data_IF_496155673665
#
_entry.id   IF_496155673665
#
_cell.length_a   1.000
_cell.length_b   1.000
_cell.length_c   1.000
_cell.angle_alpha   90.00
_cell.angle_beta   90.00
_cell.angle_gamma   90.00
#
_symmetry.space_group_name_H-M   'P 1'
#
loop_
_entity.id
_entity.type
_entity.pdbx_description
1 polymer ?
#
# COMPACT_ATOMS: atom_id res chain seq x y z
N UNK A 1 -31.75 25.37 14.25
CA UNK A 1 -31.93 23.77 14.04
C UNK A 1 -30.59 23.04 14.39
N UNK A 2 -30.17 22.30 15.79
CA UNK A 2 -29.27 21.67 16.01
C UNK A 2 -28.56 20.78 14.99
N UNK A 3 -27.67 20.98 14.78
CA UNK A 3 -27.19 19.88 13.61
C UNK A 3 -26.87 18.76 14.10
N UNK A 4 -27.41 17.62 13.73
CA UNK A 4 -27.25 16.43 14.30
C UNK A 4 -26.09 15.66 14.05
N UNK A 5 -25.01 15.83 15.48
CA UNK A 5 -23.83 15.34 15.81
C UNK A 5 -23.89 13.99 15.14
N UNK A 6 -23.19 13.21 14.80
CA UNK A 6 -22.55 12.26 14.59
C UNK A 6 -22.28 11.40 15.81
N UNK A 7 -23.15 10.64 16.29
CA UNK A 7 -22.68 9.88 17.77
C UNK A 7 -21.32 9.14 17.92
N UNK A 8 -20.74 8.60 19.39
CA UNK A 8 -20.07 6.95 19.06
C UNK A 8 -20.41 6.56 18.00
N UNK A 9 -19.35 5.66 17.47
CA UNK A 9 -19.29 4.74 16.79
C UNK A 9 -19.30 3.63 17.18
N UNK A 10 -20.42 2.56 17.43
CA UNK A 10 -21.15 1.66 18.49
C UNK A 10 -20.68 0.19 17.78
N UNK A 11 -20.28 0.09 16.24
CA UNK A 11 -20.28 -1.10 15.34
C UNK A 11 -21.35 -1.85 16.02
N UNK A 12 -22.21 -1.89 16.19
CA UNK A 12 -23.38 -2.64 16.29
C UNK A 12 -23.57 -4.13 16.01
N UNK A 13 -23.16 -4.07 14.55
CA UNK A 13 -23.67 -5.18 13.48
C UNK A 13 -22.22 -5.92 13.69
N UNK A 14 -21.38 -5.68 13.95
CA UNK A 14 -20.04 -6.88 14.43
C UNK A 14 -20.15 -6.99 16.31
N UNK A 15 -20.62 -6.34 16.95
CA UNK A 15 -21.20 -6.75 18.24
C UNK A 15 -22.16 -8.00 18.49
N UNK A 16 -23.22 -7.71 17.32
CA UNK A 16 -24.21 -8.87 17.32
C UNK A 16 -23.57 -10.28 16.78
N UNK A 17 -22.79 -10.46 16.50
CA UNK A 17 -22.08 -11.45 15.90
C UNK A 17 -22.50 -12.81 16.79
N UNK A 18 -22.88 -13.80 16.49
CA UNK A 18 -23.09 -14.87 17.11
C UNK A 18 -21.10 -15.26 17.49
N UNK A 19 -21.35 -16.49 18.71
CA UNK A 19 -20.30 -16.92 18.72
C UNK A 19 -19.39 -17.65 17.90
N UNK A 20 -18.13 -17.25 17.66
CA UNK A 20 -17.49 -18.31 16.45
C UNK A 20 -18.04 -17.87 15.37
N UNK A 21 -18.96 -16.63 15.00
CA UNK A 21 -19.53 -16.19 13.48
C UNK A 21 -18.37 -15.18 13.46
N UNK A 22 -17.84 -15.27 11.94
CA UNK A 22 -16.93 -13.99 11.42
C UNK A 22 -17.44 -13.58 10.46
N UNK A 23 -16.74 -12.14 9.88
CA UNK A 23 -17.10 -11.59 8.45
C UNK A 23 -16.18 -11.73 7.79
N UNK A 24 -16.43 -12.44 6.49
CA UNK A 24 -15.49 -12.31 5.07
C UNK A 24 -15.20 -10.94 5.03
N UNK A 25 -13.62 -10.52 5.05
CA UNK A 25 -13.17 -9.47 4.30
C UNK A 25 -12.32 -9.72 3.08
N UNK A 26 -12.46 -8.78 1.70
CA UNK A 26 -11.62 -9.20 1.10
C UNK A 26 -10.57 -7.97 0.97
N UNK A 27 -8.93 -8.16 0.95
CA UNK A 27 -8.00 -7.43 1.22
C UNK A 27 -7.84 -6.75 -0.35
N UNK A 28 -7.44 -5.76 -1.00
CA UNK A 28 -6.74 -4.78 -2.16
C UNK A 28 -6.02 -3.70 -1.94
N UNK A 29 -5.22 -3.53 -2.38
CA UNK A 29 -4.20 -2.75 -2.25
C UNK A 29 -3.71 -2.57 -0.52
N UNK A 30 -3.69 -3.79 0.48
CA UNK A 30 -3.54 -3.68 1.95
C UNK A 30 -4.31 -3.08 2.58
N UNK A 31 -5.40 -3.02 1.85
CA UNK A 31 -6.94 -2.74 3.01
C UNK A 31 -8.08 -3.18 2.54
N UNK A 32 -8.89 -3.33 3.56
CA UNK A 32 -10.41 -4.17 3.51
C UNK A 32 -11.23 -2.90 1.68
N UNK A 33 -11.83 -3.85 1.17
CA UNK A 33 -12.58 -3.39 0.37
C UNK A 33 -14.28 -4.03 0.08
N UNK A 34 -15.21 -3.78 -0.34
CA UNK A 34 -16.46 -4.67 -0.27
C UNK A 34 -17.36 -3.79 0.79
N UNK A 35 -18.24 -5.31 0.77
CA UNK A 35 -19.27 -4.57 1.82
C UNK A 35 -18.98 -4.60 3.26
N UNK A 36 -17.90 -5.57 4.33
CA UNK A 36 -17.96 -5.59 5.29
C UNK A 36 -16.58 -4.62 5.58
N UNK A 37 -15.82 -3.94 4.14
CA UNK A 37 -14.98 -3.06 4.87
C UNK A 37 -15.07 -1.63 5.54
N UNK A 38 -16.11 -0.76 5.42
CA UNK A 38 -16.59 -0.24 6.31
C UNK A 38 -17.07 -0.62 7.80
N UNK A 39 -17.35 -2.03 7.97
CA UNK A 39 -17.48 -2.41 9.26
C UNK A 39 -16.19 -2.29 10.21
N UNK A 40 -14.96 -3.36 9.16
CA UNK A 40 -13.91 -3.61 9.28
C UNK A 40 -13.41 -2.63 10.06
N UNK A 41 -12.90 -1.50 9.02
CA UNK A 41 -12.50 0.00 9.79
C UNK A 41 -12.91 0.51 11.10
N UNK A 42 -14.58 0.56 11.11
CA UNK A 42 -15.17 1.01 12.00
C UNK A 42 -14.92 -0.05 13.51
N UNK A 43 -14.71 -1.11 13.81
CA UNK A 43 -14.21 -2.04 14.50
C UNK A 43 -12.48 -1.98 15.14
N UNK A 44 -11.63 -1.75 13.98
CA UNK A 44 -10.16 -1.27 14.30
C UNK A 44 -10.50 -0.09 14.87
N UNK A 45 -11.05 0.98 14.48
CA UNK A 45 -11.25 2.46 15.27
C UNK A 45 -12.01 1.71 16.65
N UNK A 46 -12.98 1.23 16.71
CA UNK A 46 -13.18 0.38 18.84
C UNK A 46 -11.88 0.14 19.12
N UNK A 47 -11.25 -0.71 18.53
CA UNK A 47 -10.11 -1.67 19.49
C UNK A 47 -9.33 -0.12 19.58
N UNK A 48 -8.62 0.46 19.16
CA UNK A 48 -7.88 1.56 18.80
C UNK A 48 -8.13 2.75 19.92
N UNK A 49 -9.88 2.42 20.27
CA UNK A 49 -10.22 3.54 21.72
C UNK A 49 -10.34 2.72 23.15
N UNK A 50 -10.60 1.56 22.62
CA UNK A 50 -10.37 0.66 24.00
C UNK A 50 -9.49 0.98 24.78
N UNK A 51 -9.36 1.20 26.43
CA UNK A 51 -8.03 1.19 26.95
C UNK A 51 -7.48 -0.22 27.72
N UNK A 52 -8.42 -0.70 27.74
CA UNK A 52 -8.20 -2.45 28.22
C UNK A 52 -6.98 -3.41 26.56
N UNK A 53 -7.51 -2.93 25.27
CA UNK A 53 -6.54 -3.74 24.33
C UNK A 53 -5.73 -2.59 23.94
N UNK A 54 -6.20 -1.66 23.87
CA UNK A 54 -4.77 -0.56 22.93
C UNK A 54 -4.01 0.60 24.48
N UNK A 55 -2.93 0.56 24.27
CA UNK A 55 -2.77 1.50 24.98
C UNK A 55 -2.58 3.31 24.59
N UNK A 56 -2.97 4.10 25.78
CA UNK A 56 -3.04 5.55 25.26
C UNK A 56 -1.39 6.04 25.92
N UNK A 57 -1.55 5.94 27.25
CA UNK A 57 -0.53 6.64 28.03
C UNK A 57 1.26 6.48 26.78
N UNK A 58 1.03 5.88 25.60
CA UNK A 58 2.92 5.73 25.28
C UNK A 58 2.88 6.59 24.07
N UNK A 59 4.25 7.47 24.10
CA UNK A 59 5.03 8.17 23.38
C UNK A 59 4.76 8.03 22.07
N UNK A 60 4.73 6.52 21.67
CA UNK A 60 4.54 6.22 19.72
C UNK A 60 4.04 4.83 19.82
N UNK A 61 3.57 4.52 18.99
CA UNK A 61 2.95 3.30 18.27
C UNK A 61 4.11 2.13 18.78
N UNK A 62 5.71 2.77 18.06
CA UNK A 62 6.48 1.44 18.39
C UNK A 62 7.11 1.56 19.65
N UNK A 63 6.37 2.09 20.75
CA UNK A 63 6.82 1.42 21.99
C UNK A 63 5.60 0.67 22.36
N UNK A 64 4.55 0.25 22.03
CA UNK A 64 3.51 -0.84 22.08
C UNK A 64 4.07 -1.95 22.05
N UNK A 65 4.21 -2.64 22.87
CA UNK A 65 4.37 -4.39 23.62
C UNK A 65 4.06 -5.01 22.25
N UNK A 66 4.89 -5.86 21.78
CA UNK A 66 4.37 -6.99 20.94
C UNK A 66 3.24 -7.79 21.31
N UNK A 67 3.05 -8.07 22.51
CA UNK A 67 2.09 -8.82 22.98
C UNK A 67 1.09 -8.20 22.77
N UNK A 68 0.72 -6.73 23.22
CA UNK A 68 -0.74 -5.92 22.75
C UNK A 68 -0.78 -5.90 21.54
N UNK A 69 0.16 -5.84 20.37
CA UNK A 69 -0.33 -5.71 19.35
C UNK A 69 -0.83 -7.28 18.91
N UNK A 70 -0.18 -8.08 19.34
CA UNK A 70 -0.61 -9.90 18.96
C UNK A 70 -2.12 -9.45 19.70
N UNK A 71 -2.58 -8.85 20.79
CA UNK A 71 -4.01 -9.14 21.87
C UNK A 71 -4.94 -8.28 20.74
N UNK A 72 -4.43 -6.96 19.93
CA UNK A 72 -5.05 -6.66 19.42
C UNK A 72 -5.43 -7.33 18.13
N UNK A 73 -4.45 -7.94 17.07
CA UNK A 73 -4.68 -8.97 16.33
C UNK A 73 -5.66 -9.74 16.49
N UNK A 74 -5.54 -10.54 17.53
CA UNK A 74 -6.18 -11.64 18.10
C UNK A 74 -8.18 -11.19 17.80
N UNK A 75 -8.02 -9.90 18.52
CA UNK A 75 -9.54 -9.36 18.50
C UNK A 75 -10.26 -9.02 17.28
N UNK A 76 -9.30 -8.49 16.02
CA UNK A 76 -9.51 -8.71 14.80
C UNK A 76 -10.12 -10.32 14.20
N UNK A 77 -9.18 -11.24 14.61
CA UNK A 77 -9.29 -12.54 14.11
C UNK A 77 -10.43 -13.35 14.40
N UNK A 78 -10.63 -12.65 16.13
CA UNK A 78 -12.32 -12.96 16.33
C UNK A 78 -13.25 -13.10 15.58
N UNK A 79 -13.56 -11.95 14.97
CA UNK A 79 -14.43 -11.18 14.02
C UNK A 79 -14.18 -10.94 12.84
N UNK A 80 -13.26 -11.03 11.80
CA UNK A 80 -13.34 -11.32 10.22
C UNK A 80 -12.12 -11.86 9.99
N UNK A 81 -12.87 -12.65 8.92
CA UNK A 81 -11.85 -13.58 8.36
C UNK A 81 -11.90 -13.44 6.69
N UNK A 82 -10.31 -13.74 6.19
CA UNK A 82 -9.95 -13.54 5.05
C UNK A 82 -8.86 -15.19 4.23
N UNK A 83 -8.94 -15.37 3.62
CA UNK A 83 -8.15 -16.63 2.74
C UNK A 83 -6.32 -16.09 2.77
N UNK A 84 -6.46 -14.99 2.73
CA UNK A 84 -4.76 -14.31 3.08
C UNK A 84 -4.83 -13.75 4.54
N UNK A 85 -5.63 -13.64 5.42
CA UNK A 85 -5.74 -12.97 6.41
C UNK A 85 -4.33 -12.66 7.45
N UNK A 86 -3.48 -13.39 7.59
CA UNK A 86 -2.27 -13.52 8.46
C UNK A 86 -1.15 -12.88 7.91
N UNK A 87 -0.91 -12.68 6.43
CA UNK A 87 -0.58 -11.79 5.46
C UNK A 87 -0.24 -10.36 5.74
N UNK A 88 -1.62 -10.17 6.10
CA UNK A 88 -2.29 -8.60 6.24
C UNK A 88 -2.31 -8.11 7.73
N UNK A 89 -1.30 -8.82 8.71
CA UNK A 89 -1.10 -8.33 9.98
C UNK A 89 -0.59 -7.16 10.19
N UNK A 90 0.16 -6.54 9.65
CA UNK A 90 1.39 -5.81 9.59
C UNK A 90 0.22 -4.17 8.85
N UNK A 91 -0.42 -4.65 8.16
CA UNK A 91 -0.65 -3.49 6.83
C UNK A 91 -1.81 -3.34 7.96
N UNK A 92 -2.58 -4.31 8.92
CA UNK A 92 -3.94 -4.34 9.58
C UNK A 92 -3.61 -3.09 10.87
N UNK A 93 -2.00 -3.35 11.37
CA UNK A 93 -1.30 -3.08 12.33
C UNK A 93 -0.93 -1.76 11.99
N UNK A 94 -0.67 -1.17 10.90
CA UNK A 94 -0.28 0.25 10.36
C UNK A 94 -1.54 0.50 10.40
N UNK A 95 -2.44 0.19 9.94
CA UNK A 95 -4.04 1.16 9.58
C UNK A 95 -4.56 1.35 11.23
N UNK A 96 -4.44 0.89 12.03
CA UNK A 96 -4.45 0.91 13.67
C UNK A 96 -3.72 2.06 14.14
N UNK A 97 -2.39 2.22 13.92
CA UNK A 97 -1.78 3.27 13.80
C UNK A 97 -1.88 4.81 13.22
N UNK A 98 -2.22 4.50 12.33
CA UNK A 98 -2.92 5.69 11.76
C UNK A 98 -4.27 5.90 12.62
N UNK A 99 -4.96 5.33 12.82
CA UNK A 99 -6.60 5.65 13.79
C UNK A 99 -6.31 5.95 15.11
N UNK A 100 -4.85 5.31 15.49
CA UNK A 100 -4.60 5.67 16.73
C UNK A 100 -3.77 7.36 17.25
N UNK A 101 -3.24 7.61 15.80
CA UNK A 101 -2.52 8.92 15.91
C UNK A 101 -3.81 9.94 15.63
N UNK A 102 -4.78 9.61 14.52
CA UNK A 102 -5.91 10.46 14.47
C UNK A 102 -6.73 10.41 15.48
N UNK A 103 -6.75 9.66 16.10
CA UNK A 103 -7.86 9.66 17.56
C UNK A 103 -6.97 10.57 18.57
N UNK A 104 -5.67 10.57 18.54
CA UNK A 104 -5.02 11.11 19.69
C UNK A 104 -5.02 12.82 19.38
N UNK A 105 -4.74 13.13 17.87
CA UNK A 105 -5.09 14.35 17.50
C UNK A 105 -6.17 14.90 17.47
N UNK A 106 -7.30 14.23 17.69
CA UNK A 106 -8.91 14.59 18.05
C UNK A 106 -9.07 15.39 19.40
N UNK A 107 -8.58 14.35 20.46
CA UNK A 107 -7.82 14.63 21.90
C UNK A 107 -7.47 16.41 21.95
N UNK A 108 -6.52 16.29 20.93
CA UNK A 108 -5.60 17.49 21.52
C UNK A 108 -6.56 18.35 20.69
N UNK A 109 -7.10 18.24 19.67
CA UNK A 109 -7.70 19.71 18.91
C UNK A 109 -8.99 20.00 20.25
N UNK A 110 -9.61 18.85 19.82
CA UNK A 110 -11.00 18.93 21.59
C UNK A 110 -10.53 19.68 22.45
N UNK A 111 -9.57 18.74 23.45
CA UNK A 111 -9.89 18.96 24.74
C UNK A 111 -8.44 20.16 25.38
N UNK A 112 -7.16 20.40 24.20
CA UNK A 112 -5.72 20.73 24.49
C UNK A 112 -6.02 22.00 23.66
N UNK A 113 -6.54 22.20 22.49
CA UNK A 113 -5.95 23.15 21.48
C UNK A 113 -6.55 24.78 21.59
N UNK A 114 -5.76 25.52 21.93
CA UNK A 114 -6.41 26.90 22.55
C UNK A 114 -6.61 26.66 24.47
N UNK A 115 -6.74 26.29 25.12
CA UNK A 115 -6.89 26.12 26.18
C UNK A 115 -5.62 26.22 26.76
N UNK A 116 -5.64 26.95 28.06
CA UNK A 116 -4.71 27.26 29.41
C UNK A 116 -4.60 25.39 29.76
N UNK A 117 -3.09 24.84 30.44
CA UNK A 117 -3.09 23.41 30.63
C UNK A 117 -4.27 23.03 32.01
N UNK A 118 -4.38 23.69 32.60
CA UNK A 118 -5.09 23.41 34.05
C UNK A 118 -6.61 23.26 33.29
N UNK A 119 -7.07 24.19 32.31
CA UNK A 119 -8.32 23.51 31.95
C UNK A 119 -8.50 22.52 31.11
N UNK A 120 -7.65 22.28 30.31
CA UNK A 120 -7.39 21.22 29.78
C UNK A 120 -7.44 19.74 29.98
N UNK A 121 -6.46 19.89 31.74
CA UNK A 121 -6.91 18.96 32.46
C UNK A 121 -8.11 18.80 33.35
N UNK A 122 -9.01 19.60 33.44
CA UNK A 122 -10.29 19.28 34.16
C UNK A 122 -11.36 18.79 32.94
N UNK A 123 -10.95 19.14 31.86
CA UNK A 123 -11.57 18.81 30.46
C UNK A 123 -11.34 17.43 29.77
N UNK A 124 -11.38 16.39 30.90
CA UNK A 124 -11.10 15.02 30.52
C UNK A 124 -11.87 14.02 29.71
N UNK A 125 -11.75 13.72 28.88
CA UNK A 125 -12.43 12.65 27.94
C UNK A 125 -13.13 11.59 28.56
N UNK A 126 -14.67 11.02 28.28
CA UNK A 126 -14.94 9.85 28.95
C UNK A 126 -14.31 8.76 28.07
N UNK A 127 -13.66 7.89 29.45
CA UNK A 127 -12.95 6.58 28.91
C UNK A 127 -11.80 6.62 29.05
N UNK A 128 -11.41 7.73 29.45
CA UNK A 128 -9.72 7.61 29.85
C UNK A 128 -9.45 8.29 31.15
N UNK A 129 -8.53 6.97 31.59
CA UNK A 129 -8.04 7.09 32.77
C UNK A 129 -7.08 8.92 32.85
N UNK A 130 -7.53 9.26 34.34
CA UNK A 130 -6.92 10.34 34.86
C UNK A 130 -5.19 10.57 34.72
N UNK A 131 -4.68 9.68 35.22
CA UNK A 131 -3.50 9.07 35.13
C UNK A 131 -2.65 9.79 33.70
N UNK A 132 -3.26 8.84 33.35
CA UNK A 132 -3.09 8.56 31.31
C UNK A 132 -3.69 10.09 30.71
N UNK A 133 -4.81 10.55 30.85
CA UNK A 133 -4.83 12.35 30.46
C UNK A 133 -3.81 12.97 30.94
N UNK A 134 -3.64 13.42 32.24
CA UNK A 134 -2.56 14.15 32.75
C UNK A 134 -1.58 13.64 32.04
N UNK A 135 -0.87 12.93 31.70
CA UNK A 135 0.68 12.66 31.31
C UNK A 135 0.53 13.02 29.64
N UNK A 136 -1.11 12.80 28.47
CA UNK A 136 -0.78 13.03 27.76
C UNK A 136 -0.91 14.69 27.33
N UNK A 137 -1.89 15.38 28.61
CA UNK A 137 -1.71 16.79 28.17
C UNK A 137 -0.31 17.51 28.99
N UNK A 138 0.69 17.40 29.85
CA UNK A 138 1.52 17.34 30.77
C UNK A 138 3.08 16.91 30.27
N UNK A 139 3.21 15.77 29.42
CA UNK A 139 4.31 15.41 28.58
C UNK A 139 4.00 15.09 26.95
N UNK A 140 3.11 14.85 26.37
CA UNK A 140 3.11 14.36 24.90
C UNK A 140 2.44 15.67 24.32
N UNK A 141 1.21 16.52 24.39
CA UNK A 141 0.90 17.49 23.49
C UNK A 141 1.93 18.57 23.91
N UNK A 142 2.75 18.96 25.18
CA UNK A 142 3.48 19.87 25.34
C UNK A 142 4.84 19.75 24.57
N UNK A 143 5.02 18.48 24.25
CA UNK A 143 5.99 18.41 23.47
C UNK A 143 6.90 19.04 22.42
N UNK A 144 8.27 19.43 22.28
CA UNK A 144 8.45 20.05 21.17
C UNK A 144 8.44 19.40 19.84
N UNK A 145 8.69 18.15 20.21
CA UNK A 145 8.49 17.10 19.06
C UNK A 145 6.69 16.86 18.24
N UNK A 146 6.00 16.66 19.26
CA UNK A 146 4.52 17.10 19.07
C UNK A 146 3.87 18.41 18.19
N UNK A 147 4.27 19.84 19.09
CA UNK A 147 4.11 20.52 18.11
C UNK A 147 4.91 21.22 17.04
N UNK A 148 5.93 20.73 16.87
CA UNK A 148 6.65 20.63 15.34
C UNK A 148 5.56 20.17 14.47
N UNK A 149 5.53 18.81 14.98
CA UNK A 149 4.63 17.80 13.82
C UNK A 149 3.35 18.61 13.53
N UNK A 150 2.69 18.88 14.30
CA UNK A 150 1.57 19.57 14.81
C UNK A 150 1.06 20.60 13.80
N UNK A 151 2.13 21.76 13.57
CA UNK A 151 2.39 23.32 13.21
C UNK A 151 2.57 22.84 11.67
N UNK A 152 3.72 21.88 11.74
CA UNK A 152 4.19 21.25 10.18
C UNK A 152 2.81 21.01 9.16
N UNK A 153 1.79 19.90 9.75
CA UNK A 153 0.84 18.91 9.54
C UNK A 153 -0.17 20.03 9.05
N UNK A 154 -0.44 21.20 10.28
CA UNK A 154 -0.93 22.30 9.60
C UNK A 154 -1.15 23.31 8.40
N UNK A 155 0.39 23.57 8.18
CA UNK A 155 0.73 24.83 7.40
C UNK A 155 0.48 23.54 6.16
N UNK A 156 0.83 22.79 6.48
CA UNK A 156 0.94 21.49 4.87
C UNK A 156 -0.60 21.31 4.73
N UNK A 157 -1.80 21.16 5.93
CA UNK A 157 -3.08 21.14 5.34
C UNK A 157 -4.00 22.40 5.11
N UNK A 158 -3.15 23.73 5.09
CA UNK A 158 -3.42 24.94 4.48
C UNK A 158 -2.99 24.78 3.05
N UNK A 159 -2.22 24.35 2.92
CA UNK A 159 -1.63 23.77 1.63
C UNK A 159 -2.18 23.43 0.73
N UNK A 160 -3.75 22.38 0.74
CA UNK A 160 -3.65 21.55 -0.02
C UNK A 160 -5.27 22.14 -1.00
N UNK A 161 -5.14 21.90 -2.08
CA UNK A 161 -5.82 22.65 -2.97
C UNK A 161 -6.78 21.63 -4.10
N UNK A 162 -6.13 20.36 -4.70
CA UNK A 162 -6.93 19.71 -5.19
C UNK A 162 -7.70 18.81 -4.17
N UNK A 163 -8.88 19.10 -3.55
CA UNK A 163 -9.91 18.38 -2.57
C UNK A 163 -10.55 16.94 -3.58
N UNK A 164 -10.89 15.60 -2.85
CA UNK A 164 -11.64 14.74 -3.47
C UNK A 164 -12.73 15.24 -2.94
N UNK A 165 -13.92 14.86 -4.02
CA UNK A 165 -15.65 15.17 -4.04
C UNK A 165 -15.87 13.59 -3.80
N UNK A 166 -15.54 12.43 -3.34
CA UNK A 166 -15.76 10.99 -3.12
C UNK A 166 -16.67 10.34 -1.77
N UNK A 167 -16.98 11.41 -0.67
CA UNK A 167 -17.44 11.51 0.77
C UNK A 167 -16.74 10.63 1.43
N UNK A 168 -17.00 9.36 1.99
CA UNK A 168 -16.67 8.70 2.54
C UNK A 168 -15.93 7.45 1.99
N UNK A 169 -16.26 7.29 0.82
CA UNK A 169 -16.37 6.32 0.19
C UNK A 169 -14.24 6.62 -0.33
N UNK A 170 -13.42 5.10 -0.05
CA UNK A 170 -12.33 5.19 0.14
C UNK A 170 -11.93 5.07 -1.25
N UNK A 171 -10.91 5.64 -1.89
CA UNK A 171 -9.82 5.82 -3.49
C UNK A 171 -10.13 4.05 -3.98
N UNK A 172 -9.40 3.31 -2.71
CA UNK A 172 -9.29 2.29 -3.46
C UNK A 172 -10.32 1.37 -3.65
N UNK A 173 -11.63 1.51 -3.02
CA UNK A 173 -12.94 1.26 -3.67
C UNK A 173 -13.25 1.24 -4.86
N UNK A 174 -13.12 2.91 -5.50
CA UNK A 174 -13.18 3.39 -6.84
C UNK A 174 -12.39 2.38 -7.92
N UNK A 175 -11.31 2.07 -6.88
CA UNK A 175 -10.14 1.34 -7.95
C UNK A 175 -10.27 -0.03 -8.49
N UNK A 176 -11.06 -1.10 -7.25
CA UNK A 176 -11.49 -2.18 -7.00
C UNK A 176 -13.06 -2.03 -8.07
N UNK A 177 -13.74 -1.40 -7.89
CA UNK A 177 -14.68 -1.27 -8.27
C UNK A 177 -14.65 -0.99 -10.08
N UNK A 178 -13.72 -0.32 -10.47
CA UNK A 178 -13.53 -0.17 -11.90
C UNK A 178 -12.55 -1.11 -12.67
N UNK A 179 -12.65 -1.93 -12.55
CA UNK A 179 -11.79 -3.54 -12.80
C UNK A 179 -10.29 -3.82 -12.15
N UNK A 180 -10.18 -3.13 -11.12
CA UNK A 180 -9.16 -3.73 -10.24
C UNK A 180 -9.07 -5.02 -9.34
N UNK A 181 -11.02 -5.58 -9.27
CA UNK A 181 -11.22 -6.56 -8.81
C UNK A 181 -11.35 -7.34 -9.84
N UNK A 182 -11.37 -7.23 -11.53
CA UNK A 182 -10.52 -8.45 -12.07
C UNK A 182 -9.27 -8.13 -12.58
N UNK A 183 -8.26 -7.79 -11.74
CA UNK A 183 -6.82 -7.65 -12.54
C UNK A 183 -6.76 -6.55 -13.18
N UNK A 184 -7.57 -5.76 -13.59
CA UNK A 184 -7.53 -4.84 -14.81
C UNK A 184 -7.72 -3.27 -14.14
N UNK A 185 -6.79 -2.61 -12.85
CA UNK A 185 -7.00 -1.37 -12.31
C UNK A 185 -7.05 -0.45 -13.66
N UNK A 186 -7.99 0.64 -12.95
CA UNK A 186 -7.96 2.20 -13.98
C UNK A 186 -6.43 2.52 -14.33
N UNK A 187 -6.21 3.22 -14.93
CA UNK A 187 -5.13 4.24 -14.81
C UNK A 187 -5.33 5.53 -14.46
N UNK A 188 -3.97 5.82 -14.07
CA UNK A 188 -3.84 7.50 -12.83
C UNK A 188 -5.45 8.47 -13.66
N UNK A 189 -5.50 8.70 -15.07
CA UNK A 189 -6.15 9.99 -15.27
C UNK A 189 -7.74 9.20 -14.93
N UNK A 190 -8.06 8.28 -15.33
CA UNK A 190 -9.30 7.80 -14.97
C UNK A 190 -9.66 7.73 -13.06
N UNK A 191 -8.85 7.34 -12.54
CA UNK A 191 -8.84 7.45 -11.18
C UNK A 191 -8.73 8.75 -10.50
N UNK A 192 -8.02 10.16 -11.10
CA UNK A 192 -7.53 11.26 -10.73
C UNK A 192 -9.00 12.08 -10.81
N UNK A 193 -9.81 11.64 -12.00
CA UNK A 193 -11.34 12.17 -12.32
C UNK A 193 -12.36 11.35 -11.52
N UNK A 194 -12.60 10.15 -11.15
CA UNK A 194 -13.30 9.81 -10.50
C UNK A 194 -13.06 10.00 -9.09
N UNK A 195 -12.17 10.56 -8.26
CA UNK A 195 -12.12 10.96 -7.21
C UNK A 195 -12.09 12.14 -7.06
N UNK A 196 -12.26 13.38 -8.16
CA UNK A 196 -12.17 15.18 -7.69
C UNK A 196 -13.55 15.26 -8.63
N UNK A 197 -14.24 14.43 -9.77
CA UNK A 197 -15.57 14.92 -10.25
C UNK A 197 -16.64 15.54 -9.18
N UNK A 198 -17.28 16.53 -9.58
CA UNK A 198 -18.02 16.64 -8.83
C UNK A 198 -19.49 16.92 -9.94
N UNK A 199 -20.45 16.98 -9.99
CA UNK A 199 -21.54 16.09 -10.77
C UNK A 199 -20.99 15.76 -12.24
N UNK A 200 -20.02 14.69 -12.38
CA UNK A 200 -19.69 14.63 -13.86
C UNK A 200 -18.67 15.36 -14.47
N UNK A 201 -17.93 16.25 -13.33
CA UNK A 201 -17.35 17.13 -14.27
C UNK A 201 -16.26 18.15 -13.65
N UNK A 202 -14.87 18.44 -13.41
CA UNK A 202 -14.39 19.38 -12.69
C UNK A 202 -14.47 20.26 -12.47
N UNK A 203 -14.32 21.19 -11.62
CA UNK A 203 -14.72 22.20 -11.15
C UNK A 203 -13.34 23.37 -10.75
N UNK A 204 -12.38 22.78 -10.38
CA UNK A 204 -11.24 23.37 -10.09
C UNK A 204 -10.41 23.88 -11.07
N UNK A 205 -10.22 24.85 -11.77
CA UNK A 205 -8.75 25.20 -12.43
C UNK A 205 -7.51 23.80 -12.39
N UNK A 206 -7.17 24.17 -11.11
CA UNK A 206 -5.67 23.70 -10.68
C UNK A 206 -6.09 21.97 -11.14
N UNK A 207 -7.57 21.43 -11.00
CA UNK A 207 -7.15 19.81 -10.88
C UNK A 207 -7.71 19.94 -12.43
N UNK A 208 -8.00 20.76 -13.33
CA UNK A 208 -8.81 20.39 -14.60
C UNK A 208 -7.01 20.67 -15.23
N UNK A 209 -6.48 21.45 -15.00
CA UNK A 209 -5.00 21.17 -15.96
C UNK A 209 -4.00 20.09 -15.14
N UNK A 210 -3.89 19.95 -14.19
CA UNK A 210 -3.41 18.58 -13.82
C UNK A 210 -4.24 17.54 -14.59
N UNK A 211 -5.52 17.63 -14.30
CA UNK A 211 -5.74 15.98 -15.24
C UNK A 211 -5.54 15.76 -17.03
N UNK A 212 -5.51 17.64 -17.06
CA UNK A 212 -5.29 17.17 -18.40
C UNK A 212 -3.51 16.88 -18.86
N UNK A 213 -2.49 17.12 -17.51
CA UNK A 213 -1.42 16.63 -18.13
C UNK A 213 -1.17 15.29 -17.95
N UNK A 214 -1.96 15.22 -16.80
CA UNK A 214 -1.96 13.02 -16.62
C UNK A 214 -2.51 12.58 -18.12
N UNK A 215 -3.42 12.99 -18.51
CA UNK A 215 -3.93 12.53 -19.42
C UNK A 215 -3.10 12.26 -20.51
N UNK A 216 -2.45 13.50 -20.87
CA UNK A 216 -1.49 13.70 -22.32
C UNK A 216 -0.37 12.73 -21.98
N UNK A 217 0.26 12.46 -20.79
CA UNK A 217 1.15 11.51 -20.49
C UNK A 217 0.49 9.83 -20.79
N UNK A 218 -0.49 9.61 -20.53
CA UNK A 218 -1.40 8.32 -20.11
C UNK A 218 -1.23 8.22 -21.75
N UNK A 219 -1.70 9.19 -22.56
CA UNK A 219 -1.48 9.04 -24.18
C UNK A 219 -0.94 8.61 -25.10
N UNK A 220 0.29 9.78 -24.18
CA UNK A 220 2.21 9.57 -24.98
C UNK A 220 2.84 8.84 -24.74
N UNK A 221 3.03 8.19 -23.54
CA UNK A 221 3.67 7.05 -23.13
C UNK A 221 2.90 6.02 -22.67
N UNK A 222 1.86 5.37 -22.63
CA UNK A 222 1.29 4.30 -22.30
C UNK A 222 1.81 3.25 -21.84
N UNK A 223 3.56 3.04 -21.79
CA UNK A 223 3.67 2.01 -21.17
C UNK A 223 4.81 2.03 -20.18
N UNK A 224 4.46 3.65 -19.45
CA UNK A 224 4.39 3.82 -18.04
C UNK A 224 3.95 3.43 -17.07
N UNK A 225 4.00 2.78 -15.70
CA UNK A 225 3.37 2.55 -15.18
C UNK A 225 2.69 3.71 -14.07
N UNK A 226 1.45 3.88 -13.60
CA UNK A 226 0.81 4.24 -12.97
C UNK A 226 1.71 5.51 -11.71
N UNK A 227 2.72 4.58 -10.76
CA UNK A 227 3.52 5.28 -10.37
C UNK A 227 4.52 6.42 -11.33
N UNK A 228 5.28 6.21 -12.35
CA UNK A 228 6.20 6.89 -12.94
C UNK A 228 5.20 8.05 -13.80
N UNK A 229 4.22 8.12 -13.95
CA UNK A 229 2.84 9.05 -14.09
C UNK A 229 2.84 9.72 -13.07
N UNK A 230 2.93 9.21 -12.18
CA UNK A 230 2.54 10.10 -10.37
C UNK A 230 3.79 10.96 -10.21
N UNK A 231 5.27 10.20 -10.06
CA UNK A 231 6.06 10.78 -10.09
C UNK A 231 6.81 12.01 -11.01
N UNK A 232 6.13 11.71 -12.31
CA UNK A 232 6.61 12.72 -13.76
C UNK A 232 5.59 14.00 -13.30
N UNK A 233 4.33 13.96 -12.76
CA UNK A 233 3.49 15.09 -12.62
C UNK A 233 3.19 15.81 -10.83
N UNK A 234 3.62 15.21 -10.19
CA UNK A 234 3.80 15.65 -8.68
C UNK A 234 5.02 15.29 -7.67
N UNK A 235 6.12 14.63 -8.43
CA UNK A 235 7.56 14.83 -7.88
C UNK A 235 7.41 13.43 -7.49
N UNK A 236 9.15 13.43 -6.32
CA UNK A 236 9.23 11.89 -6.16
C UNK A 236 7.75 11.38 -5.04
N UNK A 237 7.57 10.07 -4.95
CA UNK A 237 6.63 9.66 -3.91
C UNK A 237 7.96 8.63 -2.82
N UNK A 238 8.23 9.13 -1.89
CA UNK A 238 9.49 8.19 -0.51
C UNK A 238 8.89 8.59 0.28
N UNK A 239 7.73 8.82 1.10
CA UNK A 239 7.47 8.84 2.88
C UNK A 239 5.95 8.27 2.92
N UNK A 240 5.02 7.78 2.03
CA UNK A 240 4.02 7.26 2.82
C UNK A 240 2.91 7.00 1.83
N UNK A 241 2.13 7.14 1.34
CA UNK A 241 1.51 7.66 0.06
C UNK A 241 1.45 7.64 -1.29
N UNK A 242 1.07 7.03 -1.62
CA UNK A 242 1.33 7.30 -2.70
C UNK A 242 0.21 8.11 -3.51
N UNK A 243 0.54 9.67 -4.00
CA UNK A 243 -0.81 10.56 -4.70
C UNK A 243 -1.92 9.76 -5.76
N UNK A 244 -3.10 9.56 -5.29
CA UNK A 244 -4.08 9.08 -5.95
C UNK A 244 -4.37 7.59 -5.76
N UNK A 245 -3.59 6.82 -4.84
CA UNK A 245 -3.94 5.36 -4.33
C UNK A 245 -5.03 5.32 -3.12
N UNK A 246 -4.60 6.66 -2.08
CA UNK A 246 -5.18 6.76 -0.81
C UNK A 246 -4.24 5.76 0.61
N UNK A 247 -5.22 5.49 1.64
CA UNK A 247 -4.45 4.64 2.43
C UNK A 247 -4.29 3.62 1.97
N UNK A 248 -3.56 2.66 2.64
CA UNK A 248 -2.90 1.14 2.22
C UNK A 248 -1.47 0.92 1.17
N UNK A 249 -1.96 1.62 0.31
CA UNK A 249 -0.32 2.08 -0.92
C UNK A 249 0.73 2.68 -0.62
N UNK A 250 2.28 2.14 -0.65
CA UNK A 250 3.34 3.20 -0.50
C UNK A 250 3.46 2.43 -1.74
N UNK A 251 4.82 3.48 -2.29
CA UNK A 251 5.95 3.42 -3.36
C UNK A 251 6.57 1.99 -3.72
N UNK A 252 6.49 1.73 -2.19
CA UNK A 252 7.45 0.29 -2.34
C UNK A 252 6.70 -0.55 -3.45
N UNK A 253 4.83 -0.27 -3.15
CA UNK A 253 4.35 -1.70 -3.32
C UNK A 253 3.80 -1.30 -5.02
N UNK A 254 4.17 -0.34 -4.79
CA UNK A 254 4.13 0.06 -6.65
C UNK A 254 5.30 -0.35 -7.54
N UNK A 255 6.69 0.03 -7.04
CA UNK A 255 7.88 0.22 -7.80
C UNK A 255 8.42 -1.31 -7.82
N UNK A 256 7.68 -2.21 -7.83
CA UNK A 256 8.09 -3.66 -7.56
C UNK A 256 8.45 -3.84 -5.89
N UNK A 257 7.66 -4.22 -4.89
CA UNK A 257 8.89 -4.62 -3.47
C UNK A 257 9.97 -4.80 -3.86
N UNK A 258 11.05 -4.27 -2.96
CA UNK A 258 12.75 -4.10 -2.88
C UNK A 258 12.86 -4.81 -2.62
N UNK A 259 12.81 -6.16 -3.11
CA UNK A 259 14.11 -7.60 -2.95
C UNK A 259 15.03 -6.43 -2.03
N UNK A 260 14.93 -6.66 -0.56
CA UNK A 260 16.71 -6.04 -0.02
C UNK A 260 17.75 -5.79 -0.98
N UNK A 261 18.73 -4.69 -0.46
CA UNK A 261 20.03 -4.86 -1.71
C UNK A 261 20.56 -6.05 -1.32
N UNK A 262 20.28 -6.99 -0.06
CA UNK A 262 20.89 -8.26 -0.38
C UNK A 262 20.22 -9.06 -1.32
N UNK A 263 18.96 -9.40 -1.47
CA UNK A 263 18.62 -10.23 -2.21
C UNK A 263 18.43 -9.70 -3.24
N UNK A 264 18.83 -8.64 -3.87
CA UNK A 264 19.25 -8.28 -5.67
C UNK A 264 20.42 -8.83 -5.48
N UNK A 265 21.64 -8.45 -4.46
CA UNK A 265 22.74 -9.13 -4.86
C UNK A 265 22.97 -10.52 -4.63
N UNK A 266 22.13 -10.97 -4.09
CA UNK A 266 22.38 -12.39 -4.13
C UNK A 266 21.92 -13.02 -5.69
N UNK A 267 20.49 -12.41 -6.47
CA UNK A 267 20.14 -12.63 -7.09
C UNK A 267 20.99 -13.11 -8.18
N UNK A 268 21.75 -11.64 -8.53
CA UNK A 268 22.53 -11.31 -9.48
C UNK A 268 23.83 -11.88 -9.41
N UNK A 269 24.39 -12.50 -8.18
CA UNK A 269 25.56 -13.27 -8.11
C UNK A 269 24.77 -14.57 -8.30
N UNK A 270 23.81 -15.00 -8.24
CA UNK A 270 23.28 -16.44 -9.00
C UNK A 270 23.18 -16.46 -10.75
N UNK A 271 22.35 -15.33 -11.04
CA UNK A 271 22.47 -14.69 -12.73
C UNK A 271 23.95 -14.62 -13.06
N UNK A 272 25.08 -14.63 -12.58
CA UNK A 272 26.00 -14.31 -13.10
C UNK A 272 27.02 -15.53 -13.10
N UNK A 273 26.35 -16.66 -11.90
CA UNK A 273 27.33 -17.79 -11.75
C UNK A 273 26.59 -18.44 -12.71
N UNK A 274 25.30 -18.82 -13.33
CA UNK A 274 24.37 -19.47 -13.95
C UNK A 274 25.13 -19.05 -15.53
N UNK A 275 25.01 -17.51 -16.02
CA UNK A 275 25.81 -17.24 -17.21
C UNK A 275 27.44 -17.80 -17.50
N UNK A 276 28.05 -17.48 -16.45
CA UNK A 276 29.46 -18.06 -16.38
C UNK A 276 29.49 -19.30 -16.71
N UNK A 277 28.33 -20.49 -16.17
CA UNK A 277 28.36 -21.73 -16.53
C UNK A 277 27.94 -21.98 -18.05
N UNK A 278 26.87 -21.24 -18.48
CA UNK A 278 26.19 -21.39 -19.51
C UNK A 278 27.32 -21.36 -21.16
N UNK A 279 28.28 -19.91 -20.59
CA UNK A 279 29.39 -19.75 -21.37
C UNK A 279 30.26 -20.39 -21.60
N UNK A 280 30.72 -21.12 -20.48
CA UNK A 280 31.92 -22.22 -19.97
C UNK A 280 31.63 -23.53 -21.33
N UNK A 281 30.15 -24.46 -20.63
CA UNK A 281 29.39 -25.05 -21.70
C UNK A 281 29.29 -24.77 -23.05
N UNK A 282 29.37 -23.32 -23.83
CA UNK A 282 29.17 -22.92 -24.97
C UNK A 282 30.50 -23.06 -25.40
N UNK A 283 31.06 -22.77 -24.67
CA UNK A 283 32.64 -22.96 -25.42
C UNK A 283 32.91 -24.34 -25.50
N UNK A 284 32.66 -25.31 -24.17
CA UNK A 284 33.08 -26.68 -25.02
C UNK A 284 32.68 -27.45 -25.92
N UNK A 285 31.51 -26.79 -26.08
CA UNK A 285 30.73 -27.35 -27.37
C UNK A 285 31.30 -26.55 -28.51
N UNK A 286 31.94 -25.25 -28.45
CA UNK A 286 32.65 -24.77 -29.97
C UNK A 286 33.57 -25.61 -30.19
N UNK A 287 34.56 -26.18 -29.29
CA UNK A 287 35.70 -26.96 -29.45
C UNK A 287 35.17 -28.12 -29.97
N UNK A 288 34.68 -29.20 -29.48
CA UNK A 288 33.82 -30.58 -29.59
C UNK A 288 33.37 -30.37 -31.36
N UNK A 289 32.55 -28.86 -31.64
CA UNK A 289 32.29 -28.88 -33.35
C UNK A 289 33.72 -28.57 -33.51
N UNK A 290 34.59 -28.03 -33.56
CA UNK A 290 36.15 -27.97 -34.31
C UNK A 290 36.62 -29.00 -34.68
N UNK A 291 36.71 -29.84 -33.17
CA UNK A 291 37.13 -31.59 -33.73
C UNK A 291 36.57 -32.52 -34.46
N UNK A 292 35.14 -32.08 -34.40
CA UNK A 292 34.11 -32.90 -35.46
C UNK A 292 34.94 -32.51 -36.61
N UNK A 293 34.35 -31.16 -37.18
CA UNK A 293 34.83 -30.72 -38.48
C UNK A 293 36.27 -31.27 -38.91
N UNK A 294 37.36 -30.73 -37.85
CA UNK A 294 38.94 -31.75 -38.07
C UNK A 294 38.52 -33.49 -38.74
N UNK A 295 37.76 -33.91 -37.79
CA UNK A 295 37.28 -35.20 -38.20
C UNK A 295 37.25 -35.73 -39.61
N UNK A 296 36.26 -34.82 -40.14
CA UNK A 296 34.95 -34.57 -40.88
C UNK A 296 35.88 -34.12 -42.32
N UNK A 297 37.05 -33.72 -42.18
CA UNK A 297 37.84 -33.26 -43.19
C UNK A 297 39.09 -34.07 -43.39
N UNK A 298 39.36 -34.82 -42.43
CA UNK A 298 40.69 -35.81 -42.23
C UNK A 298 39.44 -36.85 -43.33
N UNK A 299 38.62 -37.51 -42.58
CA UNK A 299 37.91 -38.78 -43.06
C UNK A 299 37.47 -38.67 -44.98
N UNK A 300 37.62 -37.02 -45.01
CA UNK A 300 36.82 -36.44 -46.61
C UNK A 300 38.04 -36.48 -47.20
N UNK A 301 39.82 -36.35 -46.81
CA UNK A 301 41.00 -36.58 -47.52
C UNK A 301 41.48 -38.11 -47.24
N UNK A 302 40.86 -38.86 -46.50
CA UNK A 302 41.25 -40.52 -47.00
C UNK A 302 40.24 -41.04 -48.17
N UNK A 303 39.32 -40.06 -48.32
CA UNK A 303 38.31 -41.10 -49.09
C UNK A 303 37.89 -40.14 -50.08
N UNK A 304 38.89 -39.90 -51.26
CA UNK A 304 38.72 -38.94 -52.02
C UNK A 304 37.48 -38.88 -53.33
N UNK A 305 36.95 -40.16 -53.05
CA UNK A 305 35.91 -40.95 -54.32
C UNK A 305 34.49 -40.77 -52.77
N UNK A 306 34.66 -40.32 -51.71
CA UNK A 306 33.02 -40.58 -51.08
C UNK A 306 32.35 -39.43 -51.41
N UNK A 307 31.00 -39.68 -51.99
CA UNK A 307 30.09 -38.88 -52.43
C UNK A 307 29.05 -38.98 -51.05
N UNK A 308 28.79 -37.81 -50.36
CA UNK A 308 27.36 -37.96 -49.25
C UNK A 308 26.53 -38.47 -49.66
N UNK A 309 25.81 -39.17 -49.18
CA UNK A 309 24.19 -39.87 -49.82
C UNK A 309 23.49 -37.76 -50.03
N UNK A 310 23.37 -38.07 -51.41
CA UNK A 310 22.36 -37.05 -51.87
C UNK A 310 21.54 -36.69 -50.79
N UNK A 311 20.73 -36.01 -49.74
CA UNK A 311 19.34 -36.17 -49.31
C UNK A 311 18.64 -35.67 -50.19
N UNK A 312 18.21 -36.50 -50.93
CA UNK A 312 16.43 -36.31 -51.55
C UNK A 312 15.97 -35.62 -50.65
N UNK A 313 15.23 -34.67 -50.48
CA UNK A 313 14.66 -33.93 -49.35
C UNK A 313 12.94 -34.30 -50.02
N UNK A 314 12.43 -35.72 -49.68
CA UNK A 314 11.02 -36.08 -49.96
C UNK A 314 10.15 -35.62 -48.69
N UNK A 315 9.92 -34.20 -48.77
CA UNK A 315 9.33 -33.19 -48.56
C UNK A 315 8.17 -33.61 -48.92
N UNK A 316 7.58 -34.78 -49.24
CA UNK A 316 6.25 -34.89 -49.13
C UNK A 316 5.32 -34.81 -47.89
N UNK A 317 4.44 -33.30 -48.11
CA UNK A 317 3.65 -32.98 -47.08
C UNK A 317 2.35 -34.01 -46.87
N UNK A 318 1.61 -33.97 -45.40
CA UNK A 318 0.43 -32.51 -45.48
C UNK A 318 0.58 -32.42 -44.32
#
# INVERSE_FOLDING_TARGET
MDKKVRGSNKCKEVASLDIGQKLKVTFYNNRTVGKNSNLFSRHLGKIVRDRNICPLGVSSWKHIKEEKLNHMWAVVKDKFDSDDMNSHRDHVLGWMKELWNKWRGQLHEKYVKGKPIQEALKNMPKGVEKKQWEWLVKEHFTSKDFQARSNRNTINRAKLKMLHHIGSKPIREIIYQKGGKDGNPPDLATIFYETRKKNNTLVDSETIEKHAQIQELVESEPSLSNIEIVEKCFGPQSRSHVFGFGGGVKAKDLKGGTSSKAELLAELRSTQKENQYLKDCMSNFQNEMKELKQLKEFFLAQHPNYQPPIQENDYSDP
#
